data_IF_050093375400
#
_entry.id   IF_050093375400
#
_cell.length_a   1.000
_cell.length_b   1.000
_cell.length_c   1.000
_cell.angle_alpha   90.00
_cell.angle_beta   90.00
_cell.angle_gamma   90.00
#
_symmetry.space_group_name_H-M   'P 1'
#
loop_
_entity.id
_entity.type
_entity.pdbx_description
1 polymer ?
#
# COMPACT_ATOMS: atom_id res chain seq x y z
N UNK A 1 -22.81 -11.31 22.30
CA UNK A 1 -22.89 -11.95 20.90
C UNK A 1 -21.72 -12.03 20.03
N UNK A 2 -21.14 -13.12 20.03
CA UNK A 2 -19.96 -13.73 19.75
C UNK A 2 -19.08 -13.24 18.69
N UNK A 3 -17.79 -12.83 18.26
CA UNK A 3 -17.61 -11.89 16.56
C UNK A 3 -17.72 -12.64 16.15
N UNK A 4 -18.26 -13.01 15.04
CA UNK A 4 -17.90 -13.54 13.87
C UNK A 4 -17.31 -12.91 12.83
N UNK A 5 -15.93 -13.39 12.91
CA UNK A 5 -15.15 -13.33 11.88
C UNK A 5 -15.47 -13.67 10.36
N UNK A 6 -16.01 -12.51 10.05
CA UNK A 6 -17.08 -12.51 8.31
C UNK A 6 -15.57 -13.07 7.25
N UNK A 7 -15.66 -14.61 7.21
CA UNK A 7 -15.02 -14.48 6.33
C UNK A 7 -15.84 -14.55 4.84
N UNK A 8 -15.79 -12.97 4.78
CA UNK A 8 -16.27 -12.16 3.14
C UNK A 8 -15.11 -11.77 2.74
N UNK A 9 -15.21 -12.87 1.40
CA UNK A 9 -14.44 -12.32 0.33
C UNK A 9 -14.80 -11.58 -0.35
N UNK A 10 -14.41 -10.47 -0.28
CA UNK A 10 -15.12 -8.89 -0.26
C UNK A 10 -13.54 -8.71 -0.27
N UNK A 11 -13.31 -8.38 -1.90
CA UNK A 11 -12.10 -7.55 -2.33
C UNK A 11 -12.10 -6.19 -1.52
N UNK A 12 -11.15 -5.67 -1.08
CA UNK A 12 -10.65 -4.31 -0.60
C UNK A 12 -11.10 -2.97 -1.68
N UNK A 13 -11.79 -2.36 -1.99
CA UNK A 13 -11.75 -1.42 -2.86
C UNK A 13 -11.24 -0.15 -2.83
N UNK A 14 -11.03 -0.10 -1.69
CA UNK A 14 -10.75 1.62 -1.32
C UNK A 14 -9.21 1.76 -1.83
N UNK A 15 -8.54 3.10 -1.85
CA UNK A 15 -7.47 3.33 -2.29
C UNK A 15 -6.25 3.58 -1.37
N UNK A 16 -5.39 3.04 -2.09
CA UNK A 16 -3.75 3.14 -1.39
C UNK A 16 -3.09 4.36 -1.90
N UNK A 17 -2.65 5.04 -1.02
CA UNK A 17 -1.65 5.92 -0.99
C UNK A 17 0.02 5.69 -0.94
N UNK A 18 0.77 5.28 -1.58
CA UNK A 18 1.94 5.52 -1.43
C UNK A 18 2.71 6.48 -0.71
N UNK A 19 3.91 5.82 0.40
CA UNK A 19 4.38 7.20 0.88
C UNK A 19 5.70 6.63 0.83
N UNK A 20 6.92 7.44 0.68
CA UNK A 20 8.17 7.28 0.37
C UNK A 20 9.08 8.15 1.47
N UNK A 21 9.80 7.72 1.98
CA UNK A 21 10.65 8.80 3.16
C UNK A 21 10.00 9.96 3.77
N UNK A 22 8.17 9.49 4.19
CA UNK A 22 7.60 10.48 4.57
C UNK A 22 6.83 11.39 3.46
N UNK A 23 7.10 10.90 2.21
CA UNK A 23 6.57 12.07 1.23
C UNK A 23 5.96 11.25 0.33
N UNK A 24 4.20 12.10 0.17
CA UNK A 24 3.57 10.59 -1.05
C UNK A 24 4.39 10.74 -2.15
N UNK A 25 4.28 9.40 -2.82
CA UNK A 25 4.60 8.94 -3.82
C UNK A 25 3.61 8.53 -4.89
N UNK A 26 3.57 9.75 -5.92
CA UNK A 26 2.27 9.69 -6.95
C UNK A 26 1.14 9.93 -6.10
N UNK A 27 -0.02 9.70 -6.78
CA UNK A 27 -1.60 10.01 -6.63
C UNK A 27 -2.01 9.08 -5.59
N UNK A 28 -2.93 8.98 -5.06
CA UNK A 28 -3.82 7.59 -4.35
C UNK A 28 -4.22 6.62 -5.38
N UNK A 29 -4.00 5.35 -5.54
CA UNK A 29 -4.56 4.26 -6.43
C UNK A 29 -5.56 3.33 -5.78
N UNK A 30 -6.43 3.20 -6.82
CA UNK A 30 -7.40 2.21 -6.30
C UNK A 30 -6.93 0.62 -6.52
N UNK A 31 -7.53 -0.07 -5.77
CA UNK A 31 -7.31 -1.70 -5.61
C UNK A 31 -8.03 -2.30 -6.74
N UNK A 32 -7.27 -3.08 -7.16
CA UNK A 32 -7.73 -3.77 -8.34
C UNK A 32 -8.88 -4.80 -8.16
N UNK A 33 -10.14 -5.50 -8.65
CA UNK A 33 -11.00 -6.46 -8.00
C UNK A 33 -10.64 -7.30 -7.61
N UNK A 34 -9.29 -7.73 -7.66
CA UNK A 34 -8.12 -9.28 -7.14
C UNK A 34 -7.96 -8.58 -5.78
N UNK A 35 -8.05 -7.37 -5.31
CA UNK A 35 -7.27 -6.85 -4.06
C UNK A 35 -5.74 -6.29 -4.26
N UNK A 36 -5.29 -6.38 -5.19
CA UNK A 36 -4.02 -6.19 -5.78
C UNK A 36 -3.65 -5.29 -6.22
N UNK A 37 -2.59 -3.91 -5.96
CA UNK A 37 -2.24 -3.01 -6.32
C UNK A 37 -0.60 -2.67 -6.89
N UNK A 38 -0.45 -2.95 -8.23
CA UNK A 38 0.81 -2.62 -8.73
C UNK A 38 1.38 -0.92 -9.08
N UNK A 39 1.67 -0.73 -8.33
CA UNK A 39 2.28 0.95 -8.00
C UNK A 39 3.16 1.22 -9.53
N UNK A 40 2.09 2.07 -10.88
CA UNK A 40 2.98 2.45 -12.00
C UNK A 40 3.79 3.21 -12.06
N UNK A 41 4.55 3.50 -10.85
CA UNK A 41 5.66 4.81 -10.82
C UNK A 41 6.80 3.09 -10.82
N UNK A 42 7.60 2.76 -11.37
CA UNK A 42 9.16 2.62 -11.35
C UNK A 42 10.28 3.85 -11.43
N UNK A 43 10.01 4.75 -10.47
CA UNK A 43 10.78 5.76 -9.94
C UNK A 43 11.77 4.39 -9.97
N UNK A 44 13.24 4.99 -9.73
CA UNK A 44 14.24 4.28 -9.56
C UNK A 44 14.83 4.98 -8.33
N UNK A 45 14.47 4.74 -7.04
CA UNK A 45 14.53 4.38 -5.71
C UNK A 45 16.09 4.74 -5.83
N UNK A 46 17.06 6.19 -5.59
CA UNK A 46 18.12 6.00 -5.64
C UNK A 46 18.80 4.92 -4.56
N UNK A 47 20.42 5.11 -5.00
CA UNK A 47 21.29 4.40 -3.36
C UNK A 47 21.02 4.67 -2.22
N UNK A 48 20.85 3.93 -1.47
CA UNK A 48 20.08 4.13 -0.09
C UNK A 48 18.74 3.33 0.59
N UNK A 49 18.73 3.35 1.84
CA UNK A 49 17.45 3.01 2.61
C UNK A 49 16.26 3.81 2.17
N UNK A 50 15.38 3.43 2.10
CA UNK A 50 13.80 4.35 1.89
C UNK A 50 13.11 3.24 2.80
N UNK A 51 12.14 3.87 3.56
CA UNK A 51 10.84 3.52 4.02
C UNK A 51 10.07 3.95 3.28
N UNK A 52 9.20 2.50 2.85
CA UNK A 52 7.95 2.30 2.12
C UNK A 52 6.75 2.36 2.97
N UNK A 53 5.87 3.11 3.01
CA UNK A 53 4.51 3.01 3.51
C UNK A 53 3.89 3.15 2.59
N UNK A 54 2.55 1.76 2.63
CA UNK A 54 1.10 2.10 1.99
C UNK A 54 -0.16 2.40 3.01
N UNK A 55 -0.84 3.56 2.66
CA UNK A 55 -1.89 3.67 3.55
C UNK A 55 -3.15 3.60 2.80
N UNK A 56 -3.78 2.73 3.45
CA UNK A 56 -5.19 2.40 2.82
C UNK A 56 -6.38 3.41 3.38
N UNK A 57 -6.79 3.85 2.51
CA UNK A 57 -7.95 4.76 3.23
C UNK A 57 -9.30 4.01 3.69
N UNK A 58 -9.29 3.03 3.28
CA UNK A 58 -11.01 2.35 3.87
C UNK A 58 -12.07 2.74 3.02
N UNK A 59 -13.03 1.87 3.14
CA UNK A 59 -14.17 1.58 2.03
C UNK A 59 -15.28 1.34 3.25
N UNK A 60 -16.39 0.75 2.35
CA UNK A 60 -17.78 0.49 3.13
C UNK A 60 -17.28 -0.13 3.99
N UNK A 61 -16.44 -1.21 4.01
CA UNK A 61 -16.46 -2.86 4.63
C UNK A 61 -15.07 -2.56 5.51
N UNK A 62 -13.75 -2.64 5.07
CA UNK A 62 -12.90 -2.25 5.58
C UNK A 62 -12.34 -1.03 6.53
N UNK A 63 -12.23 -0.86 7.50
CA UNK A 63 -11.23 0.31 7.99
C UNK A 63 -9.98 0.63 7.41
N UNK A 64 -9.42 2.13 7.70
CA UNK A 64 -8.41 2.81 7.22
C UNK A 64 -7.18 1.55 7.81
N UNK A 65 -5.94 1.47 7.00
CA UNK A 65 -4.99 0.94 7.64
C UNK A 65 -3.80 1.60 6.88
N UNK A 66 -2.86 0.85 7.46
CA UNK A 66 -1.41 1.27 7.10
C UNK A 66 -0.06 0.39 7.52
N UNK A 67 0.41 0.05 5.98
CA UNK A 67 1.72 -0.99 6.37
C UNK A 67 3.09 -0.43 6.08
N UNK A 68 3.98 -0.43 6.74
CA UNK A 68 5.55 -0.16 6.19
C UNK A 68 6.53 -1.14 5.78
N UNK A 69 7.00 -1.40 5.17
CA UNK A 69 8.47 -1.26 4.18
C UNK A 69 9.53 -0.71 4.05
N UNK A 70 10.70 -1.14 4.79
CA UNK A 70 11.95 -0.73 4.27
C UNK A 70 12.65 -1.42 3.41
N UNK A 71 12.99 -0.86 2.39
CA UNK A 71 13.97 -1.54 1.51
C UNK A 71 15.43 -0.76 1.11
N UNK A 72 16.34 -1.49 1.08
CA UNK A 72 17.65 -0.99 0.71
C UNK A 72 17.85 -0.82 -0.74
N UNK A 73 18.27 -0.28 -1.33
CA UNK A 73 18.91 -0.22 -2.73
C UNK A 73 20.47 0.20 -2.61
N UNK A 74 20.94 -1.02 -2.95
CA UNK A 74 22.44 -1.02 -3.38
C UNK A 74 22.73 -0.48 -4.32
N UNK A 75 23.77 -0.17 -4.64
CA UNK A 75 24.16 0.17 -5.88
C UNK A 75 25.26 -1.38 -6.83
N UNK A 76 24.71 -1.23 -8.07
CA UNK A 76 25.42 -2.44 -8.61
C UNK A 76 27.02 -2.31 -8.51
N UNK A 77 27.34 -3.78 -8.49
CA UNK A 77 29.02 -3.87 -9.17
C UNK A 77 30.13 -3.36 -9.88
#
# INVERSE_FOLDING_TARGET
>A
VTSAAQTQSETPTGKIQFVVNGKPYGSPMTLKADGTLLSPQSSRLGVGTHVIRAEYSGDAIFGPSNSSFTHEVTAAP
#
